data_IF_341427475299
#
_entry.id   IF_341427475299
#
_cell.length_a   1.000
_cell.length_b   1.000
_cell.length_c   1.000
_cell.angle_alpha   90.00
_cell.angle_beta   90.00
_cell.angle_gamma   90.00
#
_symmetry.space_group_name_H-M   'P 1'
#
loop_
_entity.id
_entity.type
_entity.pdbx_description
1 polymer ?
#
# COMPACT_ATOMS: atom_id res chain seq x y z
N UNK A 1 47.38 -21.08 17.82
CA UNK A 1 46.51 -20.90 17.55
C UNK A 1 45.20 -21.74 17.33
N UNK A 2 44.73 -22.25 18.01
CA UNK A 2 43.63 -23.31 18.07
C UNK A 2 42.38 -22.54 16.85
N UNK A 3 42.22 -22.62 15.89
CA UNK A 3 40.86 -22.51 15.08
C UNK A 3 39.92 -23.41 16.12
N UNK A 4 39.31 -22.44 16.68
CA UNK A 4 37.52 -23.83 17.74
C UNK A 4 37.06 -23.42 16.30
N UNK A 5 36.75 -24.58 15.55
CA UNK A 5 35.94 -25.04 14.16
C UNK A 5 34.32 -25.12 15.16
N UNK A 6 33.14 -24.35 15.01
CA UNK A 6 32.27 -24.21 15.94
C UNK A 6 31.63 -25.17 15.27
N UNK A 7 31.34 -26.57 15.34
CA UNK A 7 30.29 -27.14 14.30
C UNK A 7 28.90 -26.97 15.35
N UNK A 8 28.00 -26.83 14.21
CA UNK A 8 26.95 -26.74 14.35
C UNK A 8 26.07 -28.21 13.64
N UNK A 9 25.39 -29.02 14.47
CA UNK A 9 24.76 -29.99 14.14
C UNK A 9 23.05 -28.95 13.67
N UNK A 10 23.08 -29.79 11.97
CA UNK A 10 21.56 -29.72 11.67
C UNK A 10 20.79 -30.74 11.93
N UNK A 11 19.69 -30.57 12.63
CA UNK A 11 18.84 -31.66 13.05
C UNK A 11 17.57 -30.74 11.17
N UNK A 12 17.87 -31.88 10.53
CA UNK A 12 17.07 -31.36 9.26
C UNK A 12 16.04 -31.95 9.55
N UNK A 13 14.79 -30.98 9.76
CA UNK A 13 13.74 -31.06 9.50
C UNK A 13 13.61 -31.01 8.14
N UNK A 14 12.87 -32.34 7.03
CA UNK A 14 12.56 -32.03 5.83
C UNK A 14 12.25 -30.95 4.98
N UNK A 15 11.18 -29.86 6.31
CA UNK A 15 10.45 -28.64 5.71
C UNK A 15 11.39 -27.67 5.49
N UNK A 16 10.81 -26.95 4.55
CA UNK A 16 11.51 -25.54 3.89
C UNK A 16 11.36 -24.59 5.14
N UNK A 17 11.77 -24.27 5.68
CA UNK A 17 12.32 -23.45 7.23
C UNK A 17 12.42 -21.88 6.30
N UNK A 18 10.87 -21.38 6.48
CA UNK A 18 10.81 -20.06 5.80
C UNK A 18 9.78 -19.51 6.93
N UNK A 19 9.76 -18.03 6.63
CA UNK A 19 8.13 -17.29 6.70
C UNK A 19 7.91 -16.83 5.16
N UNK A 20 6.40 -17.20 5.10
CA UNK A 20 6.08 -15.80 4.16
C UNK A 20 4.75 -15.12 4.83
N UNK A 21 5.28 -13.56 4.17
CA UNK A 21 3.62 -13.28 4.38
C UNK A 21 3.35 -12.46 3.15
N UNK A 22 1.97 -12.18 3.01
CA UNK A 22 1.25 -11.86 2.28
C UNK A 22 0.30 -10.67 2.51
N UNK A 23 0.73 -9.42 1.89
CA UNK A 23 0.14 -7.87 2.07
C UNK A 23 -0.69 -7.52 0.90
N UNK A 24 -1.89 -7.09 1.06
CA UNK A 24 -2.39 -7.02 -0.07
C UNK A 24 -2.02 -5.23 -0.26
N UNK A 25 -2.42 -4.57 -1.31
CA UNK A 25 -2.11 -3.19 -1.92
C UNK A 25 -3.43 -2.45 -1.92
N UNK A 26 -3.45 -1.31 -1.80
CA UNK A 26 -4.47 -0.40 -1.23
C UNK A 26 -5.29 0.17 -1.92
N UNK A 27 -6.24 0.70 -2.76
CA UNK A 27 -7.19 1.28 -3.34
C UNK A 27 -7.89 2.85 -2.50
N UNK A 28 -7.61 3.72 -2.58
CA UNK A 28 -7.91 5.07 -1.80
C UNK A 28 -8.96 6.27 -2.63
N UNK A 29 -9.89 6.00 -2.18
CA UNK A 29 -11.47 6.33 -3.24
C UNK A 29 -11.01 7.95 -2.61
N UNK A 30 -11.79 8.07 -1.69
CA UNK A 30 -12.27 9.31 -0.50
C UNK A 30 -11.17 9.96 0.31
N UNK A 31 -10.50 11.12 0.62
CA UNK A 31 -10.27 11.92 1.65
C UNK A 31 -8.53 11.46 1.42
N UNK A 32 -7.93 11.51 0.46
CA UNK A 32 -6.54 11.44 0.22
C UNK A 32 -5.72 12.57 0.14
N UNK A 33 -4.59 12.92 1.49
CA UNK A 33 -4.04 13.82 1.42
C UNK A 33 -4.57 14.56 3.18
N UNK A 34 -6.04 14.20 3.42
CA UNK A 34 -6.11 14.54 5.10
C UNK A 34 -5.04 13.76 5.74
N UNK A 35 -4.97 12.29 5.79
CA UNK A 35 -3.77 11.63 5.91
C UNK A 35 -2.59 12.33 6.29
N UNK A 36 -2.14 13.09 6.27
CA UNK A 36 -1.02 13.99 6.47
C UNK A 36 -1.10 14.53 7.59
N UNK A 37 -0.05 14.55 8.51
CA UNK A 37 -0.14 14.72 9.70
C UNK A 37 -0.32 16.50 9.69
N UNK A 38 0.51 17.15 8.66
CA UNK A 38 0.43 18.61 8.58
C UNK A 38 -1.01 19.07 8.20
N UNK A 39 -2.20 18.14 7.77
CA UNK A 39 -3.50 18.64 7.92
C UNK A 39 -4.46 18.03 9.55
N UNK A 40 -4.33 16.86 9.31
CA UNK A 40 -5.18 16.66 10.32
C UNK A 40 -4.89 16.68 11.60
N UNK A 41 -3.55 16.86 11.99
CA UNK A 41 -3.54 17.57 13.75
C UNK A 41 -3.89 18.80 13.94
N UNK A 42 -4.54 20.00 13.16
CA UNK A 42 -5.29 20.62 13.01
C UNK A 42 -6.79 20.69 12.53
N UNK A 43 -7.10 19.96 11.27
CA UNK A 43 -8.65 20.23 10.73
C UNK A 43 -8.91 18.71 11.06
N UNK A 44 -8.56 17.60 11.81
CA UNK A 44 -8.68 16.19 11.67
C UNK A 44 -8.42 15.83 9.98
N UNK A 45 -8.91 14.58 9.78
CA UNK A 45 -8.41 13.98 8.84
C UNK A 45 -9.61 12.65 8.43
N UNK A 46 -9.74 12.05 7.58
CA UNK A 46 -10.27 10.78 7.08
C UNK A 46 -10.04 10.26 5.46
N UNK A 47 -10.15 8.77 5.06
CA UNK A 47 -9.80 8.59 3.86
C UNK A 47 -10.74 7.48 4.43
N UNK A 48 -11.71 7.20 3.10
CA UNK A 48 -11.95 5.89 2.38
C UNK A 48 -11.35 5.05 2.09
N UNK A 49 -10.89 3.62 2.21
CA UNK A 49 -9.87 2.80 1.00
C UNK A 49 -10.64 1.56 1.03
N UNK A 50 -10.21 0.68 0.41
CA UNK A 50 -10.11 -0.74 0.19
C UNK A 50 -9.41 -1.40 -0.25
N UNK A 51 -8.27 -2.41 -0.05
CA UNK A 51 -7.86 -3.26 0.04
C UNK A 51 -8.35 -4.13 -1.29
N UNK A 52 -7.33 -4.89 -1.91
CA UNK A 52 -8.25 -5.74 -3.55
C UNK A 52 -6.71 -7.04 -3.82
N UNK A 53 -7.29 -8.05 -4.24
CA UNK A 53 -6.35 -9.02 -4.44
C UNK A 53 -5.20 -9.31 -5.65
N UNK A 54 -4.36 -7.41 -5.08
CA UNK A 54 -3.21 -7.53 -5.27
C UNK A 54 -2.22 -7.83 -4.37
N UNK A 55 -1.18 -8.22 -4.20
CA UNK A 55 -0.48 -8.32 -3.24
C UNK A 55 1.45 -7.97 -3.32
N UNK A 56 2.05 -8.14 -1.94
CA UNK A 56 2.80 -8.34 -1.80
C UNK A 56 3.64 -9.71 -1.66
N UNK A 57 4.36 -9.88 -1.19
CA UNK A 57 5.23 -11.45 -0.71
C UNK A 57 6.12 -11.26 -0.27
N UNK A 58 6.53 -11.21 1.16
CA UNK A 58 7.96 -11.08 1.64
C UNK A 58 8.34 -12.54 2.29
N UNK A 59 9.17 -13.13 1.78
CA UNK A 59 9.78 -14.61 1.93
C UNK A 59 11.29 -14.05 2.83
N UNK A 60 11.04 -14.88 4.52
CA UNK A 60 12.20 -14.17 4.75
C UNK A 60 12.92 -16.32 5.56
N UNK A 61 13.71 -16.24 5.56
CA UNK A 61 14.33 -17.04 6.70
C UNK A 61 16.11 -16.64 7.14
N UNK A 62 16.52 -17.64 8.30
CA UNK A 62 17.88 -17.13 8.49
C UNK A 62 19.00 -17.76 7.54
N UNK A 63 19.69 -16.75 6.96
CA UNK A 63 20.90 -17.49 6.08
C UNK A 63 21.77 -18.54 6.39
N UNK A 64 21.80 -19.78 6.36
CA UNK A 64 23.34 -20.51 6.75
C UNK A 64 24.62 -20.06 6.61
N UNK A 65 25.82 -19.83 7.48
CA UNK A 65 27.27 -19.66 7.77
C UNK A 65 27.29 -20.20 6.72
N UNK A 66 27.45 -20.79 5.24
CA UNK A 66 28.37 -21.48 4.28
C UNK A 66 28.38 -20.33 3.19
N UNK A 67 28.76 -19.42 3.37
CA UNK A 67 28.77 -18.08 2.56
C UNK A 67 29.57 -16.90 3.63
N UNK A 68 30.46 -15.91 2.30
CA UNK A 68 30.86 -15.11 3.15
C UNK A 68 30.53 -13.78 3.19
N UNK A 69 28.88 -14.00 3.06
CA UNK A 69 28.20 -12.67 3.47
C UNK A 69 27.37 -13.28 4.30
N UNK A 70 26.47 -12.33 4.97
CA UNK A 70 25.72 -12.58 6.10
C UNK A 70 24.24 -12.83 6.23
N UNK A 71 23.74 -11.33 4.89
CA UNK A 71 22.65 -11.07 4.74
C UNK A 71 22.20 -11.10 2.98
N UNK A 72 21.50 -11.97 2.80
CA UNK A 72 21.44 -11.71 0.88
C UNK A 72 19.95 -11.42 0.54
N UNK A 73 19.37 -10.15 -0.02
CA UNK A 73 18.03 -9.84 -0.14
C UNK A 73 17.86 -9.29 -2.08
N UNK A 74 16.99 -10.33 -1.84
CA UNK A 74 16.67 -10.06 -3.18
C UNK A 74 14.81 -9.31 -3.52
N UNK A 75 15.13 -8.11 -4.42
CA UNK A 75 13.75 -7.25 -4.49
C UNK A 75 14.08 -6.83 -6.49
N UNK A 76 14.15 -5.87 -6.49
CA UNK A 76 14.50 -5.01 -7.98
C UNK A 76 16.00 -5.33 -7.92
N UNK A 77 16.83 -5.52 -7.34
CA UNK A 77 18.34 -5.87 -7.06
C UNK A 77 18.62 -6.73 -6.17
N UNK A 78 20.00 -7.67 -6.58
CA UNK A 78 20.40 -8.70 -5.44
C UNK A 78 21.43 -8.16 -4.63
N UNK A 79 21.26 -7.80 -3.35
CA UNK A 79 22.44 -7.38 -2.26
C UNK A 79 22.84 -8.61 -1.76
N UNK A 80 24.59 -8.26 -1.53
CA UNK A 80 24.95 -9.38 -0.48
C UNK A 80 26.03 -8.65 0.40
N UNK A 81 25.30 -8.85 1.94
CA UNK A 81 26.00 -7.82 2.88
C UNK A 81 26.72 -8.78 3.50
N UNK A 82 27.77 -8.22 4.58
CA UNK A 82 28.18 -8.80 5.86
C UNK A 82 27.35 -7.94 6.91
N UNK A 83 27.74 -6.62 7.04
CA UNK A 83 27.14 -6.01 7.52
C UNK A 83 25.32 -4.99 7.20
N UNK A 84 25.17 -4.58 8.22
CA UNK A 84 23.39 -4.39 8.19
C UNK A 84 23.66 -2.92 7.63
N UNK A 85 24.70 -2.37 7.64
CA UNK A 85 24.81 -0.58 7.05
C UNK A 85 25.12 -0.61 5.78
N UNK A 86 25.95 -1.49 5.26
CA UNK A 86 25.97 -2.05 3.73
C UNK A 86 24.55 -1.58 2.99
N UNK A 87 23.32 -2.22 3.88
CA UNK A 87 22.59 -2.35 3.26
C UNK A 87 22.13 -1.23 1.94
N UNK A 88 22.00 -1.43 1.01
CA UNK A 88 21.62 0.28 0.32
C UNK A 88 19.84 0.21 0.15
N UNK A 89 18.90 -0.39 0.31
CA UNK A 89 17.40 -0.33 0.59
C UNK A 89 17.23 0.24 2.00
N UNK A 90 17.22 1.01 2.13
CA UNK A 90 16.91 2.11 3.88
C UNK A 90 15.76 1.62 4.12
N UNK A 91 14.47 0.89 3.83
CA UNK A 91 13.19 -0.05 4.97
C UNK A 91 14.01 -0.67 5.03
N UNK A 92 14.92 -1.56 4.70
CA UNK A 92 15.19 -3.11 5.15
C UNK A 92 16.01 -3.19 5.95
N UNK A 93 17.45 -1.78 5.44
CA UNK A 93 18.44 -1.47 6.46
C UNK A 93 17.75 -1.17 7.90
N UNK A 94 16.90 -0.22 7.94
CA UNK A 94 16.72 0.48 9.05
C UNK A 94 15.29 -0.65 9.54
N UNK A 95 14.66 -1.33 9.52
CA UNK A 95 13.62 -2.40 9.56
C UNK A 95 14.78 -3.47 10.36
N UNK A 96 15.74 -4.06 10.07
CA UNK A 96 16.59 -4.73 10.20
C UNK A 96 17.13 -3.98 12.07
N UNK A 97 17.46 -3.31 11.64
CA UNK A 97 18.48 -2.34 12.77
C UNK A 97 17.34 -2.35 14.41
N UNK A 98 15.93 -2.05 13.51
CA UNK A 98 14.80 -1.54 14.84
C UNK A 98 14.56 -2.56 15.43
N UNK A 99 14.47 -4.01 14.35
CA UNK A 99 14.01 -5.03 15.01
C UNK A 99 15.83 -5.90 15.84
N UNK A 100 16.71 -5.23 15.16
CA UNK A 100 18.01 -6.58 15.86
C UNK A 100 17.76 -7.80 14.92
N UNK A 101 18.06 -7.98 13.75
CA UNK A 101 17.54 -8.95 12.43
C UNK A 101 19.09 -8.98 11.84
N UNK A 102 19.65 -9.83 11.67
CA UNK A 102 20.92 -10.31 11.61
C UNK A 102 20.77 -11.83 10.56
N UNK A 103 21.68 -12.05 9.74
CA UNK A 103 22.09 -13.01 8.81
C UNK A 103 20.50 -13.71 8.52
N UNK A 104 19.91 -12.90 7.72
CA UNK A 104 18.92 -13.52 7.16
C UNK A 104 18.94 -13.51 5.34
N UNK A 105 18.33 -14.36 4.74
CA UNK A 105 17.82 -13.89 3.35
C UNK A 105 16.18 -13.25 3.39
N UNK A 106 15.90 -12.47 2.56
CA UNK A 106 15.05 -11.52 2.04
C UNK A 106 14.49 -11.75 0.88
N UNK A 107 13.43 -12.23 0.28
CA UNK A 107 12.86 -12.08 -0.78
C UNK A 107 11.34 -11.43 -0.92
N UNK A 108 11.85 -10.47 -1.77
CA UNK A 108 9.97 -9.48 -2.55
C UNK A 108 9.52 -9.84 -3.44
N UNK A 109 8.44 -10.25 -3.45
CA UNK A 109 8.07 -10.60 -4.87
C UNK A 109 6.52 -9.59 -4.93
N UNK A 110 6.15 -8.95 -5.91
CA UNK A 110 4.71 -8.74 -6.26
C UNK A 110 3.90 -8.16 -7.62
N UNK A 111 2.61 -8.82 -7.65
CA UNK A 111 1.63 -8.95 -8.15
C UNK A 111 1.80 -7.13 -9.41
N UNK A 112 1.99 -6.55 -8.99
CA UNK A 112 1.89 -4.97 -9.76
C UNK A 112 3.12 -4.40 -9.50
N UNK A 113 3.72 -3.46 -10.28
CA UNK A 113 4.81 -2.54 -10.11
C UNK A 113 4.87 -1.60 -9.10
N UNK A 114 5.80 -1.61 -8.19
CA UNK A 114 6.52 -0.21 -7.87
C UNK A 114 5.86 0.81 -7.62
N UNK A 115 6.08 1.83 -7.02
CA UNK A 115 5.74 3.58 -7.13
C UNK A 115 4.34 3.40 -8.49
N UNK A 116 3.70 3.20 -7.94
CA UNK A 116 2.21 2.80 -8.77
C UNK A 116 1.45 3.58 -8.37
N UNK A 117 1.67 3.95 -7.39
CA UNK A 117 0.01 4.64 -6.48
C UNK A 117 -0.64 3.79 -5.69
N UNK A 118 -0.56 2.79 -5.24
CA UNK A 118 -1.63 1.57 -4.66
C UNK A 118 -1.22 1.13 -3.38
N UNK A 119 -0.12 2.38 -2.62
CA UNK A 119 0.07 2.03 -1.29
C UNK A 119 1.44 0.81 -0.91
N UNK A 120 2.44 0.17 -2.41
CA UNK A 120 3.69 -0.95 -2.53
C UNK A 120 4.54 -0.98 -1.60
N UNK A 121 4.87 0.49 -1.27
CA UNK A 121 6.28 0.78 -0.34
C UNK A 121 5.57 0.47 1.00
N UNK A 122 4.45 0.75 1.39
CA UNK A 122 3.59 0.31 2.73
C UNK A 122 3.18 -1.31 2.98
N UNK A 123 3.31 -1.16 2.12
CA UNK A 123 2.51 -2.96 1.80
C UNK A 123 3.80 -3.76 2.00
N UNK A 124 5.11 -3.25 1.46
CA UNK A 124 5.86 -4.03 1.40
C UNK A 124 6.70 -4.13 3.18
N UNK A 125 6.62 -2.52 3.13
CA UNK A 125 7.15 -2.59 4.88
C UNK A 125 6.42 -2.64 6.20
N UNK A 126 4.88 -3.11 6.27
CA UNK A 126 3.88 -3.90 7.08
C UNK A 126 4.27 -5.30 6.69
N UNK A 127 4.75 -5.95 5.85
CA UNK A 127 4.52 -7.37 5.30
C UNK A 127 6.17 -8.00 5.59
N UNK A 128 6.98 -6.75 5.65
CA UNK A 128 8.62 -7.09 6.04
C UNK A 128 8.35 -7.09 7.44
N UNK A 129 8.28 -6.32 8.00
CA UNK A 129 7.51 -6.39 9.34
C UNK A 129 6.80 -7.68 10.25
N UNK A 130 5.92 -8.25 9.75
CA UNK A 130 5.22 -9.44 10.25
C UNK A 130 5.95 -10.43 9.56
N UNK A 131 6.74 -10.75 8.66
CA UNK A 131 7.85 -11.76 8.36
C UNK A 131 9.01 -11.37 9.53
N UNK A 132 9.61 -10.41 10.21
CA UNK A 132 10.84 -10.25 11.20
C UNK A 132 10.08 -10.98 12.53
N UNK A 133 8.77 -10.35 12.81
CA UNK A 133 8.03 -11.22 13.72
C UNK A 133 7.75 -12.14 13.81
N UNK A 134 7.22 -12.91 12.72
CA UNK A 134 6.82 -14.39 12.80
C UNK A 134 8.46 -14.94 12.64
N UNK A 135 9.58 -14.49 12.15
CA UNK A 135 10.93 -15.12 12.53
C UNK A 135 11.63 -15.22 13.68
N UNK A 136 11.12 -13.87 14.11
CA UNK A 136 11.58 -14.21 16.01
C UNK A 136 10.43 -14.88 16.89
N UNK A 137 9.70 -15.59 16.35
CA UNK A 137 8.27 -16.03 17.32
C UNK A 137 7.50 -15.40 17.84
N UNK A 138 7.48 -13.99 17.68
CA UNK A 138 6.48 -12.70 18.11
C UNK A 138 5.74 -12.66 17.17
N UNK A 139 4.50 -12.63 17.76
CA UNK A 139 2.65 -12.37 17.60
C UNK A 139 2.89 -10.30 17.39
N UNK A 140 2.82 -9.85 16.45
CA UNK A 140 2.38 -8.64 15.85
C UNK A 140 0.86 -8.12 15.40
N UNK A 141 0.28 -7.63 16.40
CA UNK A 141 -0.77 -7.28 16.04
C UNK A 141 -1.42 -6.25 14.96
N UNK A 142 -2.48 -6.04 14.49
CA UNK A 142 -2.73 -4.93 13.24
C UNK A 142 -2.14 -3.48 13.38
N UNK A 143 -2.75 -3.33 14.86
CA UNK A 143 -2.33 -1.85 15.21
C UNK A 143 -0.65 -1.81 15.29
N UNK A 144 -0.42 -2.87 15.80
CA UNK A 144 1.43 -2.26 15.92
C UNK A 144 2.38 -2.88 14.98
N UNK A 145 1.41 -3.54 13.54
CA UNK A 145 2.38 -3.25 12.32
C UNK A 145 2.20 -2.05 11.58
N UNK A 146 1.32 -1.85 11.85
CA UNK A 146 0.38 -0.13 11.40
C UNK A 146 1.57 0.86 11.47
N UNK A 147 1.58 0.92 13.28
CA UNK A 147 2.12 2.37 14.10
C UNK A 147 3.50 1.59 13.82
N UNK A 148 3.94 0.58 13.55
CA UNK A 148 6.06 0.50 13.34
C UNK A 148 6.42 0.45 11.69
N UNK A 149 5.02 0.60 10.81
CA UNK A 149 5.30 0.77 9.46
C UNK A 149 5.77 2.17 9.43
N UNK A 150 4.12 3.16 9.74
CA UNK A 150 4.32 4.62 9.99
C UNK A 150 6.00 4.74 10.75
N UNK A 151 6.41 4.73 11.78
CA UNK A 151 7.40 4.93 12.37
C UNK A 151 8.65 4.48 11.21
N UNK A 152 8.86 3.28 10.78
CA UNK A 152 10.07 3.30 9.97
C UNK A 152 9.72 4.18 8.60
N UNK A 153 8.82 3.98 8.20
CA UNK A 153 8.32 5.42 6.58
C UNK A 153 8.99 6.62 6.98
N UNK A 154 8.18 7.44 8.29
CA UNK A 154 8.32 8.77 8.64
C UNK A 154 9.09 9.11 9.52
N UNK A 155 9.84 7.91 10.16
CA UNK A 155 10.73 8.44 11.21
C UNK A 155 12.09 7.78 10.70
N UNK A 156 12.36 6.77 10.54
CA UNK A 156 13.35 6.01 10.28
C UNK A 156 14.01 6.30 8.64
N UNK A 157 13.21 6.12 7.79
CA UNK A 157 13.55 6.11 6.46
C UNK A 157 13.46 7.99 6.09
N UNK A 158 13.01 8.77 6.65
CA UNK A 158 12.23 10.05 6.65
C UNK A 158 11.73 10.59 4.99
N UNK A 159 10.78 9.52 5.13
CA UNK A 159 10.07 9.58 4.13
C UNK A 159 8.79 10.61 4.19
N UNK A 160 8.60 11.60 3.14
CA UNK A 160 7.22 12.29 3.43
C UNK A 160 6.13 11.43 3.22
N UNK A 161 4.74 11.47 3.97
CA UNK A 161 4.01 11.07 3.02
C UNK A 161 2.64 10.88 4.57
N UNK A 162 1.61 10.26 4.16
CA UNK A 162 0.35 10.13 4.66
C UNK A 162 0.42 8.69 6.00
N UNK A 163 -0.69 8.59 6.57
CA UNK A 163 -0.65 7.35 7.25
C UNK A 163 -1.17 6.10 6.38
N UNK A 164 -2.31 6.68 6.06
CA UNK A 164 -3.64 5.63 5.28
C UNK A 164 -2.44 4.25 4.56
N UNK A 165 -1.49 3.99 4.42
CA UNK A 165 -0.92 3.15 3.25
C UNK A 165 -1.16 2.25 4.24
N UNK A 166 0.01 2.51 5.17
CA UNK A 166 0.56 1.26 6.45
C UNK A 166 -0.66 0.55 7.43
N UNK A 167 -1.51 1.60 7.17
CA UNK A 167 -2.82 1.26 8.16
C UNK A 167 -3.71 0.35 7.51
N UNK A 168 -4.33 0.74 6.18
CA UNK A 168 -4.80 0.10 5.11
C UNK A 168 -4.16 -1.18 4.74
N UNK A 169 -2.92 -1.36 4.75
CA UNK A 169 -1.95 -2.91 4.31
C UNK A 169 -2.22 -3.65 5.54
N UNK A 170 -2.20 -3.07 6.72
CA UNK A 170 -1.92 -3.71 7.76
C UNK A 170 -3.83 -4.38 8.34
N UNK A 171 -4.20 -3.72 8.11
CA UNK A 171 -5.58 -3.92 8.90
C UNK A 171 -6.12 -4.43 7.69
N UNK A 172 -6.88 -4.28 6.34
CA UNK A 172 -6.97 -4.75 5.50
C UNK A 172 -8.59 -4.48 5.42
N UNK A 173 -9.54 -4.62 4.08
CA UNK A 173 -10.80 -4.96 4.10
C UNK A 173 -11.17 -2.85 3.62
N UNK A 174 -12.48 -3.13 3.42
CA UNK A 174 -13.36 -2.02 3.26
C UNK A 174 -13.17 -0.89 4.56
N UNK A 175 -12.55 0.12 4.61
CA UNK A 175 -12.16 0.90 6.07
C UNK A 175 -12.54 2.37 5.31
N UNK A 176 -13.24 3.11 6.54
CA UNK A 176 -12.92 4.35 6.80
C UNK A 176 -11.83 4.62 8.01
N UNK A 177 -10.97 5.23 7.67
CA UNK A 177 -10.01 5.87 8.63
C UNK A 177 -9.95 7.10 8.98
N UNK A 178 -10.05 7.30 10.46
CA UNK A 178 -10.05 8.74 10.87
C UNK A 178 -9.05 8.86 11.07
N UNK A 179 -8.36 10.02 11.15
CA UNK A 179 -7.18 10.61 11.45
C UNK A 179 -7.36 11.84 12.70
N UNK A 180 -6.51 12.23 13.82
CA UNK A 180 -6.62 13.16 14.77
C UNK A 180 -5.39 13.49 15.55
N UNK A 181 -5.50 14.16 16.35
CA UNK A 181 -3.61 14.78 17.25
C UNK A 181 -3.42 13.57 17.91
N UNK A 182 -4.32 12.95 18.24
CA UNK A 182 -3.82 11.37 19.50
C UNK A 182 -3.75 10.39 18.61
N UNK A 183 -3.98 10.27 17.19
CA UNK A 183 -3.74 8.83 16.42
C UNK A 183 -4.22 8.72 15.05
N UNK A 184 -4.85 7.33 15.17
CA UNK A 184 -6.17 7.09 14.36
C UNK A 184 -6.84 5.94 14.86
N UNK A 185 -8.15 6.18 13.68
CA UNK A 185 -9.57 4.99 14.06
C UNK A 185 -9.52 4.19 13.23
N UNK A 186 -9.71 2.70 12.71
CA UNK A 186 -10.08 2.26 11.93
C UNK A 186 -11.63 1.83 12.20
N UNK A 187 -12.70 2.03 10.57
CA UNK A 187 -13.76 1.59 11.11
C UNK A 187 -14.23 0.91 9.79
N UNK A 188 -14.40 0.03 10.02
CA UNK A 188 -15.11 -1.07 8.46
C UNK A 188 -16.23 -0.71 8.40
N UNK A 189 -16.55 -0.44 6.96
CA UNK A 189 -17.84 -0.13 6.02
C UNK A 189 -18.93 -1.27 6.13
N UNK A 190 -19.67 -1.22 6.97
CA UNK A 190 -20.58 -2.13 6.79
C UNK A 190 -22.02 -1.84 5.58
N UNK A 191 -21.32 -2.98 4.55
CA UNK A 191 -22.16 -2.99 3.44
C UNK A 191 -22.93 -4.37 3.30
N UNK A 192 -24.06 -4.57 2.34
CA UNK A 192 -24.47 -5.78 2.18
C UNK A 192 -23.60 -6.48 1.28
N UNK A 193 -23.14 -7.72 0.87
CA UNK A 193 -22.29 -8.35 0.29
C UNK A 193 -22.75 -7.94 -1.60
N UNK A 194 -24.39 -8.04 -1.59
CA UNK A 194 -24.74 -7.25 -3.18
C UNK A 194 -24.29 -6.23 -3.50
N UNK A 195 -23.99 -4.83 -2.77
CA UNK A 195 -24.20 -3.95 -2.58
C UNK A 195 -22.23 -3.61 -3.16
N UNK A 196 -21.55 -4.45 -2.71
CA UNK A 196 -20.50 -4.50 -2.27
C UNK A 196 -19.70 -5.12 -3.48
N UNK A 197 -20.28 -5.89 -3.99
CA UNK A 197 -20.36 -6.90 -5.10
C UNK A 197 -20.42 -5.92 -6.00
N UNK A 198 -22.02 -5.29 -6.54
CA UNK A 198 -22.00 -4.26 -7.42
C UNK A 198 -21.10 -3.17 -7.39
N UNK A 199 -20.33 -2.33 -6.48
CA UNK A 199 -19.54 -1.52 -6.50
C UNK A 199 -18.40 -1.97 -7.13
N UNK A 200 -17.76 -3.39 -6.56
CA UNK A 200 -16.52 -4.07 -7.37
C UNK A 200 -16.49 -3.77 -8.84
N UNK A 201 -17.36 -4.52 -8.93
CA UNK A 201 -18.02 -5.05 -10.76
C UNK A 201 -18.31 -3.65 -11.87
N UNK A 202 -18.70 -2.36 -10.77
CA UNK A 202 -18.33 -0.94 -11.51
C UNK A 202 -16.81 -0.15 -11.20
N UNK A 203 -16.44 -0.55 -10.92
CA UNK A 203 -15.17 -0.73 -11.07
C UNK A 203 -13.69 -1.55 -11.88
N UNK A 204 -13.02 -0.15 -12.90
CA UNK A 204 -12.01 -0.70 -13.99
C UNK A 204 -11.11 -0.24 -13.34
N UNK A 205 -10.10 -0.61 -13.52
CA UNK A 205 -8.92 -0.19 -13.16
C UNK A 205 -7.87 -0.90 -14.75
N UNK A 206 -6.54 0.40 -14.87
CA UNK A 206 -5.69 0.38 -15.93
C UNK A 206 -4.20 1.18 -15.46
N UNK A 207 -3.87 0.51 -16.29
CA UNK A 207 -2.50 0.71 -15.71
C UNK A 207 -1.53 1.92 -16.67
N UNK A 208 -1.23 2.77 -16.41
CA UNK A 208 -0.70 4.21 -17.33
C UNK A 208 0.37 4.54 -17.73
N UNK A 209 0.85 2.76 -17.56
CA UNK A 209 2.31 2.98 -17.78
C UNK A 209 3.67 3.68 -17.65
N UNK A 210 3.05 4.90 -16.71
CA UNK A 210 3.87 5.93 -15.90
C UNK A 210 4.23 5.21 -14.09
N UNK A 211 5.08 5.44 -13.88
CA UNK A 211 5.69 4.98 -12.40
C UNK A 211 6.51 6.54 -11.76
N UNK A 212 6.08 7.13 -11.01
CA UNK A 212 7.07 7.71 -10.20
C UNK A 212 6.98 7.64 -8.71
N UNK A 213 8.34 8.01 -8.12
CA UNK A 213 8.22 8.05 -6.49
C UNK A 213 7.14 9.11 -5.85
N UNK A 214 6.11 8.36 -4.95
CA UNK A 214 5.21 9.50 -4.49
C UNK A 214 6.24 10.56 -3.53
N UNK A 215 7.37 10.41 -2.90
CA UNK A 215 7.89 11.68 -2.28
C UNK A 215 8.39 12.66 -3.05
N UNK A 216 8.33 12.18 -4.38
CA UNK A 216 9.17 13.51 -5.99
C UNK A 216 7.88 14.17 -5.79
N UNK A 217 6.59 13.38 -6.28
CA UNK A 217 5.33 13.67 -6.44
C UNK A 217 4.55 15.21 -5.48
N UNK A 218 4.66 14.46 -3.73
CA UNK A 218 4.76 15.16 -2.42
C UNK A 218 5.65 16.27 -2.60
N UNK A 219 7.30 16.14 -2.71
CA UNK A 219 7.79 17.48 -2.73
C UNK A 219 7.59 17.78 -3.39
N UNK A 220 7.39 18.24 -5.01
CA UNK A 220 7.00 19.07 -6.27
C UNK A 220 5.81 20.18 -5.62
N UNK A 221 4.60 18.64 -4.94
CA UNK A 221 3.27 19.90 -4.50
C UNK A 221 3.60 20.60 -3.28
N UNK A 222 4.38 19.85 -2.16
CA UNK A 222 5.02 21.50 -1.20
C UNK A 222 5.91 22.24 -1.25
N UNK A 223 6.76 22.49 -2.19
CA UNK A 223 7.58 23.37 -2.97
C UNK A 223 6.51 24.57 -3.83
N UNK A 224 5.72 24.11 -4.17
CA UNK A 224 4.80 25.47 -5.09
C UNK A 224 3.69 25.60 -3.67
N UNK A 225 4.12 26.95 -2.92
CA UNK A 225 3.21 27.60 -1.98
C UNK A 225 1.82 27.35 -1.91
N UNK A 226 1.00 26.73 -2.67
CA UNK A 226 -0.47 26.81 -2.96
C UNK A 226 -1.19 26.12 -1.61
N UNK A 227 -1.61 27.29 -1.14
CA UNK A 227 -2.96 26.76 0.10
C UNK A 227 -3.89 25.56 -0.75
N UNK A 228 -3.77 24.81 0.10
CA UNK A 228 -4.84 23.44 -0.83
C UNK A 228 -5.88 23.36 0.51
N UNK A 229 -5.33 24.25 1.83
CA UNK A 229 -6.41 23.80 2.90
C UNK A 229 -7.95 23.57 2.42
N UNK A 230 -8.49 24.66 1.42
CA UNK A 230 -9.68 24.91 1.50
C UNK A 230 -10.17 22.88 0.63
N UNK A 231 -9.60 22.78 -0.47
CA UNK A 231 -9.74 21.45 -1.10
C UNK A 231 -9.60 20.55 -0.42
N UNK A 232 -8.63 20.60 0.24
CA UNK A 232 -8.55 19.00 1.68
C UNK A 232 -9.56 19.21 2.34
N UNK A 233 -9.91 20.39 2.58
CA UNK A 233 -11.66 20.16 3.73
C UNK A 233 -12.91 19.84 3.06
N UNK A 234 -12.64 20.29 2.06
CA UNK A 234 -13.56 19.52 0.79
C UNK A 234 -13.98 17.98 0.48
N UNK A 235 -12.23 18.24 -0.07
CA UNK A 235 -12.24 16.12 -0.31
C UNK A 235 -12.35 15.39 1.18
N UNK A 236 -12.33 15.96 2.64
CA UNK A 236 -12.45 15.43 3.81
C UNK A 236 -14.01 15.77 3.87
N UNK A 237 -14.82 16.90 3.65
CA UNK A 237 -16.27 16.31 3.67
C UNK A 237 -16.97 15.03 2.52
N UNK A 238 -16.23 15.32 1.58
CA UNK A 238 -17.04 13.82 0.46
C UNK A 238 -16.72 11.97 1.40
N UNK A 239 -16.18 12.06 2.68
CA UNK A 239 -15.60 10.89 2.89
C UNK A 239 -17.14 10.95 3.39
N UNK A 240 -17.51 11.55 4.09
CA UNK A 240 -18.72 11.31 4.77
C UNK A 240 -20.40 11.11 4.40
N UNK A 241 -20.13 12.06 2.72
CA UNK A 241 -21.25 11.96 1.83
C UNK A 241 -21.08 10.42 0.99
N UNK A 242 -19.42 9.98 1.11
CA UNK A 242 -19.42 8.75 -0.16
C UNK A 242 -19.44 7.44 0.99
N UNK A 243 -19.74 7.58 2.63
CA UNK A 243 -19.96 6.33 3.79
C UNK A 243 -21.68 6.54 3.22
N UNK A 244 -22.20 7.36 3.35
CA UNK A 244 -23.64 7.66 3.17
C UNK A 244 -24.04 6.61 2.00
N UNK A 245 -23.50 7.17 1.21
CA UNK A 245 -23.56 6.86 -0.68
C UNK A 245 -23.37 5.10 -0.55
N UNK A 246 -22.49 4.67 0.59
CA UNK A 246 -22.05 3.27 0.42
C UNK A 246 -23.47 2.50 1.71
N UNK A 247 -23.83 3.05 2.53
CA UNK A 247 -24.37 2.55 3.87
C UNK A 247 -26.00 2.72 3.39
N UNK A 248 -26.29 4.02 2.71
CA UNK A 248 -28.18 3.64 2.71
C UNK A 248 -28.32 3.27 0.85
N UNK A 249 -29.11 2.03 0.98
CA UNK A 249 -29.74 1.47 -0.25
C UNK A 249 -30.61 1.97 -1.23
N UNK A 250 -31.03 3.34 -0.40
CA UNK A 250 -32.11 4.49 -1.44
C UNK A 250 -30.97 5.53 -2.22
N UNK A 251 -29.55 5.79 -1.82
CA UNK A 251 -29.28 6.16 -2.73
C UNK A 251 -28.45 5.33 -3.91
N UNK A 252 -28.56 5.61 -5.23
CA UNK A 252 -27.64 4.88 -6.77
C UNK A 252 -26.07 4.53 -5.96
N UNK A 253 -25.82 3.76 -6.20
CA UNK A 253 -23.69 3.51 -6.29
C UNK A 253 -23.56 4.47 -7.90
N UNK A 254 -23.95 5.16 -8.50
CA UNK A 254 -24.46 5.94 -9.48
C UNK A 254 -23.15 7.40 -8.66
N UNK A 255 -23.73 7.45 -7.55
CA UNK A 255 -23.19 8.72 -6.87
C UNK A 255 -21.92 8.51 -6.49
N UNK A 256 -21.39 7.39 -6.20
CA UNK A 256 -19.89 7.16 -5.67
C UNK A 256 -19.37 7.61 -6.73
N UNK A 257 -19.69 7.38 -8.40
CA UNK A 257 -18.94 6.98 -9.44
C UNK A 257 -18.72 8.93 -9.75
N UNK A 258 -19.81 9.42 -9.60
CA UNK A 258 -20.07 10.87 -9.56
C UNK A 258 -19.28 11.95 -8.57
N UNK A 259 -18.84 11.27 -7.34
CA UNK A 259 -17.97 12.08 -6.38
C UNK A 259 -16.58 11.68 -6.51
N UNK A 260 -16.34 10.50 -7.08
CA UNK A 260 -14.98 9.95 -7.56
C UNK A 260 -14.42 11.42 -8.54
N UNK A 261 -14.85 11.41 -9.69
CA UNK A 261 -14.89 12.71 -10.77
C UNK A 261 -14.60 14.03 -9.64
N UNK A 262 -15.42 13.85 -8.68
CA UNK A 262 -15.68 15.45 -7.94
C UNK A 262 -14.05 15.58 -7.74
N UNK A 263 -13.81 14.89 -6.60
CA UNK A 263 -12.52 14.19 -5.72
C UNK A 263 -11.77 14.12 -6.72
N UNK A 264 -10.97 13.53 -7.96
CA UNK A 264 -10.22 13.95 -9.02
C UNK A 264 -9.96 15.11 -9.65
N UNK A 265 -10.99 16.03 -9.83
CA UNK A 265 -11.16 17.70 -9.75
C UNK A 265 -10.53 18.43 -8.94
N UNK A 266 -10.83 17.92 -7.47
CA UNK A 266 -10.34 18.59 -6.14
C UNK A 266 -8.85 18.75 -6.07
N UNK A 267 -8.14 17.24 -6.36
CA UNK A 267 -7.34 16.88 -5.94
C UNK A 267 -6.05 17.22 -6.92
N UNK A 268 -6.71 17.53 -8.61
CA UNK A 268 -5.67 17.93 -9.46
C UNK A 268 -5.54 19.71 -8.90
N UNK A 269 -6.47 20.21 -8.63
CA UNK A 269 -6.22 21.46 -7.91
C UNK A 269 -5.02 21.59 -6.39
N UNK A 270 -4.66 20.57 -5.83
CA UNK A 270 -3.43 20.39 -4.96
C UNK A 270 -2.22 20.16 -5.26
N UNK A 271 -1.97 20.56 -6.75
CA UNK A 271 -0.23 20.83 -7.09
C UNK A 271 -0.38 20.10 -8.11
N UNK A 272 0.36 20.86 -8.88
CA UNK A 272 1.00 20.76 -10.49
C UNK A 272 1.33 19.49 -11.06
N UNK A 273 2.13 18.47 -9.91
CA UNK A 273 2.89 17.29 -10.19
C UNK A 273 1.28 15.99 -9.98
N UNK A 274 0.49 16.39 -9.54
CA UNK A 274 -0.71 15.35 -9.38
C UNK A 274 -1.27 14.52 -10.80
N UNK A 275 -1.24 15.49 -11.92
CA UNK A 275 -1.57 15.05 -13.00
C UNK A 275 -0.77 15.82 -14.25
N UNK A 276 -1.06 14.86 -15.24
CA UNK A 276 -0.32 15.29 -16.40
C UNK A 276 -0.68 15.38 -17.87
N UNK A 277 -0.75 16.27 -18.69
CA UNK A 277 -1.54 15.88 -20.15
C UNK A 277 -1.94 15.01 -20.37
N UNK A 278 -0.86 13.53 -20.38
CA UNK A 278 -1.00 12.36 -20.88
C UNK A 278 -2.25 11.65 -19.75
N UNK A 279 -2.07 12.00 -18.89
CA UNK A 279 -2.86 11.39 -17.61
C UNK A 279 -4.48 12.13 -17.79
N UNK A 280 -4.25 13.11 -18.16
CA UNK A 280 -5.80 14.24 -18.16
C UNK A 280 -6.19 13.75 -19.55
N UNK A 281 -5.77 13.35 -20.50
CA UNK A 281 -6.18 12.93 -21.50
C UNK A 281 -6.23 11.55 -21.48
N UNK A 282 -6.27 10.44 -21.09
CA UNK A 282 -6.49 9.28 -20.37
C UNK A 282 -7.74 9.17 -20.17
N UNK A 283 -7.89 10.23 -18.79
CA UNK A 283 -9.42 10.55 -18.07
C UNK A 283 -10.50 10.81 -18.58
N UNK A 284 -9.85 11.75 -19.78
CA UNK A 284 -11.47 12.46 -20.61
C UNK A 284 -11.81 11.34 -21.77
N UNK A 285 -10.84 10.54 -22.19
CA UNK A 285 -11.15 9.40 -22.69
C UNK A 285 -12.24 8.38 -21.96
N UNK A 286 -11.51 8.09 -20.88
CA UNK A 286 -12.68 7.49 -20.34
C UNK A 286 -14.10 7.73 -19.96
N UNK A 287 -14.03 8.68 -19.36
CA UNK A 287 -15.47 9.94 -19.32
C UNK A 287 -16.24 9.56 -20.96
N UNK A 288 -15.61 10.46 -21.89
CA UNK A 288 -16.08 10.29 -22.70
C UNK A 288 -16.69 8.87 -23.39
N UNK A 289 -15.97 7.61 -22.97
CA UNK A 289 -16.63 6.75 -23.34
C UNK A 289 -17.78 6.18 -21.99
N UNK A 290 -18.18 6.93 -20.96
CA UNK A 290 -19.24 6.33 -20.74
C UNK A 290 -19.03 6.02 -19.06
N UNK A 291 -17.66 6.29 -18.77
CA UNK A 291 -17.53 6.66 -16.79
C UNK A 291 -17.95 7.42 -16.50
N UNK A 292 -18.22 7.24 -15.09
CA UNK A 292 -19.67 8.42 -14.54
C UNK A 292 -18.83 9.14 -13.96
N UNK A 293 -16.54 8.67 -13.77
CA UNK A 293 -16.33 9.61 -12.88
C UNK A 293 -15.16 8.12 -13.06
N UNK A 294 -13.94 8.50 -12.32
CA UNK A 294 -13.29 7.99 -11.78
C UNK A 294 -11.77 8.85 -11.53
N UNK A 295 -10.30 8.11 -10.62
CA UNK A 295 -9.16 9.25 -10.53
C UNK A 295 -8.02 8.18 -10.67
N UNK A 296 -6.81 8.91 -10.74
CA UNK A 296 -5.18 8.65 -10.64
C UNK A 296 -5.21 7.94 -9.09
N UNK A 297 -4.81 6.85 -8.77
CA UNK A 297 -4.13 6.51 -7.66
C UNK A 297 -3.00 6.62 -6.83
N UNK A 298 -3.16 6.91 -5.70
CA UNK A 298 -1.99 7.56 -5.21
C UNK A 298 -1.75 9.09 -5.33
N UNK A 299 -0.08 9.65 -5.04
CA UNK A 299 0.04 10.80 -5.20
C UNK A 299 -0.16 11.45 -6.33
N UNK A 300 -0.10 10.82 -7.01
CA UNK A 300 0.00 11.56 -8.84
C UNK A 300 1.08 11.08 -9.42
N UNK A 301 1.17 11.74 -11.05
CA UNK A 301 2.01 11.44 -11.35
C UNK A 301 1.85 10.46 -12.50
N UNK A 302 1.05 9.42 -12.22
CA UNK A 302 1.43 8.10 -12.93
C UNK A 302 0.71 7.48 -11.98
N UNK A 303 0.81 5.12 -12.70
CA UNK A 303 0.23 4.39 -12.15
C UNK A 303 -1.23 3.90 -12.80
N UNK A 304 -2.36 3.96 -11.73
CA UNK A 304 -3.08 3.28 -12.29
C UNK A 304 -4.48 4.30 -12.18
N UNK A 305 -5.47 4.51 -13.32
CA UNK A 305 -6.56 4.81 -13.33
C UNK A 305 -7.46 4.06 -13.15
N UNK A 306 -8.71 4.05 -11.93
CA UNK A 306 -9.86 3.75 -11.71
C UNK A 306 -10.57 4.50 -11.96
N UNK A 307 -11.75 3.76 -13.01
CA UNK A 307 -13.17 4.77 -13.74
C UNK A 307 -14.51 3.31 -12.96
N UNK A 308 -15.24 4.78 -12.25
CA UNK A 308 -16.38 3.72 -11.88
C UNK A 308 -17.33 3.98 -13.53
N UNK A 309 -17.77 2.52 -13.79
CA UNK A 309 -18.51 2.55 -15.16
C UNK A 309 -19.92 1.40 -14.86
N UNK A 310 -20.84 2.00 -15.15
CA UNK A 310 -22.18 0.88 -15.11
C UNK A 310 -21.91 -0.17 -16.46
N UNK A 311 -22.12 -1.50 -16.14
CA UNK A 311 -22.10 -2.67 -16.91
C UNK A 311 -22.32 -3.03 -18.16
N UNK A 312 -23.11 -1.89 -18.49
CA UNK A 312 -23.48 -1.74 -20.30
C UNK A 312 -22.45 -0.58 -20.32
N UNK A 313 -22.20 0.17 -19.66
CA UNK A 313 -20.86 1.10 -20.90
C UNK A 313 -19.31 0.57 -20.47
N UNK A 314 -18.96 -0.29 -19.79
CA UNK A 314 -17.64 -1.07 -19.50
C UNK A 314 -17.25 -1.68 -20.99
N UNK A 315 -17.68 -2.31 -21.58
CA UNK A 315 -17.46 -2.51 -23.08
C UNK A 315 -16.62 -1.20 -23.93
N UNK A 316 -17.33 -0.12 -24.15
CA UNK A 316 -17.07 1.06 -24.28
C UNK A 316 -16.08 1.75 -23.94
N UNK A 317 -15.69 1.72 -22.31
CA UNK A 317 -14.72 1.92 -21.86
C UNK A 317 -13.48 1.31 -22.09
N UNK A 318 -13.63 0.25 -22.42
CA UNK A 318 -12.56 -0.96 -22.31
C UNK A 318 -12.22 -0.50 -23.83
N UNK A 319 -12.84 -0.62 -24.63
CA UNK A 319 -12.02 -0.53 -26.60
C UNK A 319 -11.49 1.05 -26.31
N UNK A 320 -11.75 2.21 -25.57
CA UNK A 320 -11.64 3.38 -25.97
C UNK A 320 -10.09 3.22 -25.02
N UNK A 321 -9.51 2.77 -23.86
CA UNK A 321 -8.72 2.03 -23.61
C UNK A 321 -7.83 0.72 -23.91
N UNK A 322 -7.81 0.17 -24.94
CA UNK A 322 -7.54 -0.62 -24.97
C UNK A 322 -5.89 -0.58 -25.14
N UNK A 323 -5.52 0.46 -25.90
CA UNK A 323 -3.84 0.79 -25.23
C UNK A 323 -3.04 0.63 -24.02
N UNK A 324 -3.88 0.70 -23.00
CA UNK A 324 -3.75 0.35 -21.86
C UNK A 324 -3.94 -1.28 -21.35
N UNK A 325 -2.79 -1.89 -20.39
CA UNK A 325 -3.48 -2.78 -19.48
C UNK A 325 -4.64 -2.86 -18.56
N UNK A 326 -5.70 -3.32 -18.72
CA UNK A 326 -6.93 -3.56 -17.58
C UNK A 326 -6.06 -4.59 -16.93
N UNK A 327 -6.68 -4.35 -15.50
CA UNK A 327 -6.68 -5.13 -14.17
C UNK A 327 -7.45 -5.51 -13.52
N UNK A 328 -8.12 -6.80 -14.07
CA UNK A 328 -9.02 -7.09 -12.91
C UNK A 328 -8.97 -7.33 -11.58
N UNK A 329 -9.90 -7.04 -10.74
CA UNK A 329 -9.27 -7.49 -9.14
C UNK A 329 -11.00 -7.39 -8.92
N UNK A 330 -10.48 -7.77 -7.42
CA UNK A 330 -11.50 -8.02 -6.93
C UNK A 330 -11.45 -7.52 -5.48
N UNK A 331 -12.56 -6.86 -4.44
CA UNK A 331 -11.67 -6.18 -2.95
C UNK A 331 -11.35 -7.58 -2.00
N UNK A 332 -10.59 -7.25 -1.51
CA UNK A 332 -9.75 -8.26 -0.25
C UNK A 332 -10.24 -8.15 1.44
N UNK A 333 -10.51 -8.28 2.05
CA UNK A 333 -11.10 -8.05 3.29
C UNK A 333 -10.13 -8.48 4.34
N UNK A 334 -8.51 -9.11 4.27
CA UNK A 334 -7.89 -9.31 4.79
C UNK A 334 -6.48 -8.25 4.88
N UNK A 335 -6.06 -7.62 5.79
CA UNK A 335 -4.78 -7.36 6.00
C UNK A 335 -3.38 -7.80 5.73
N UNK A 336 -1.96 -7.73 6.17
CA UNK A 336 -0.82 -8.53 5.94
C UNK A 336 -1.62 -9.80 6.75
N UNK A 337 -0.79 -10.60 6.04
CA UNK A 337 -1.00 -12.00 7.03
C UNK A 337 0.33 -13.32 6.61
N UNK A 338 0.73 -13.97 7.33
CA UNK A 338 1.44 -15.42 7.37
C UNK A 338 0.68 -16.28 6.89
N UNK A 339 1.41 -16.54 5.71
CA UNK A 339 0.84 -17.57 4.84
C UNK A 339 1.59 -18.88 4.72
N UNK A 340 2.38 -18.65 5.34
CA UNK A 340 4.10 -20.25 5.62
C UNK A 340 4.28 -19.67 6.78
N UNK A 341 4.63 -20.82 7.81
CA UNK A 341 4.99 -20.30 9.16
C UNK A 341 6.14 -21.61 9.37
N UNK A 342 7.05 -21.91 8.86
CA UNK A 342 8.33 -22.86 9.40
C UNK A 342 9.14 -22.24 10.25
N UNK A 343 9.46 -21.83 10.93
CA UNK A 343 10.64 -20.98 11.90
C UNK A 343 11.24 -22.35 11.86
N UNK A 344 12.84 -21.56 11.92
CA UNK A 344 14.15 -22.10 12.40
C UNK A 344 14.21 -22.40 13.40
N UNK A 345 14.42 -23.44 14.39
CA UNK A 345 14.99 -23.32 15.86
C UNK A 345 16.47 -24.04 15.34
N UNK A 346 17.19 -22.90 16.13
CA UNK A 346 18.53 -23.20 16.33
C UNK A 346 18.94 -23.34 18.02
N UNK A 347 19.40 -24.46 18.13
CA UNK A 347 19.47 -25.42 19.47
C UNK A 347 20.89 -24.62 19.69
N UNK A 348 21.50 -23.69 20.57
CA UNK A 348 22.94 -23.66 20.78
C UNK A 348 23.20 -25.48 20.98
N UNK A 349 24.09 -25.68 20.58
CA UNK A 349 24.59 -26.48 21.06
C UNK A 349 25.74 -26.51 22.44
N UNK A 350 25.10 -27.07 23.51
CA UNK A 350 25.49 -27.01 24.80
C UNK A 350 26.93 -28.07 24.67
#
# INVERSE_FOLDING_TARGET
VKEEQISYKYKRNEDIQMIITKTPFRMSFFGGGTDMPSFFQENGGAVLSTTFDKYCYVNVRHLPRFFDYSTELSYSKTERVTDVEDIQHPAIRNAMKFLDMHEIRLTYEADLPARSGLGTSSSFAVGMLNAFYALKGKYADKKKLADEAIYLERELCMEAGGWQDQIAASFGGFNRINFTDEGYEVLPIIISPERKKQLNQNLMMFFTGFTRFSSDVQKANAAGKVDKTAQLKEMLSLVDEAEKVLTDKSISLDEFGRMLDHTWKLKRQTGSAVSTSNIDILYDKGIKAGALGGKLLGAGGGGFLVFYVQSDKQSAVREAMKELMYIPFNFEDGGTRVIHYTPESYEPLV
#
